data_IF_675610941762
#
_entry.id   IF_675610941762
#
_cell.length_a   1.000
_cell.length_b   1.000
_cell.length_c   1.000
_cell.angle_alpha   90.00
_cell.angle_beta   90.00
_cell.angle_gamma   90.00
#
_symmetry.space_group_name_H-M   'P 1'
#
loop_
_entity.id
_entity.type
_entity.pdbx_description
1 polymer ?
#
# COMPACT_ATOMS: atom_id res chain seq x y z
N UNK A 1 46.77 15.95 -12.23
CA UNK A 1 45.10 16.80 -11.92
C UNK A 1 44.59 16.72 -10.71
N UNK A 2 44.56 17.85 -10.03
CA UNK A 2 44.69 18.32 -8.51
C UNK A 2 43.37 18.19 -7.73
N UNK A 3 43.48 17.12 -6.64
CA UNK A 3 42.82 16.76 -5.63
C UNK A 3 41.91 18.21 -5.24
N UNK A 4 40.64 18.23 -5.84
CA UNK A 4 39.51 19.08 -4.78
C UNK A 4 39.96 18.82 -3.07
N UNK A 5 39.69 19.60 -2.61
CA UNK A 5 40.06 19.13 -1.27
C UNK A 5 38.17 18.35 -1.21
N UNK A 6 37.61 17.60 -0.63
CA UNK A 6 36.63 17.30 -0.09
C UNK A 6 36.14 18.26 1.39
N UNK A 7 35.51 19.54 1.27
CA UNK A 7 35.33 20.10 2.12
C UNK A 7 34.14 19.25 3.07
N UNK A 8 34.83 18.78 4.26
CA UNK A 8 34.22 18.38 5.21
C UNK A 8 33.44 19.20 5.93
N UNK A 9 31.54 19.22 5.53
CA UNK A 9 30.67 19.67 5.83
C UNK A 9 30.78 19.40 7.44
N UNK A 10 31.09 20.32 8.20
CA UNK A 10 31.40 20.52 9.64
C UNK A 10 30.04 21.10 10.51
N UNK A 11 29.20 21.72 10.06
CA UNK A 11 28.19 22.61 10.60
C UNK A 11 26.44 22.50 9.63
N UNK A 12 25.38 21.94 10.47
CA UNK A 12 24.05 21.97 9.64
C UNK A 12 23.43 22.92 10.41
N UNK A 13 22.87 23.48 9.59
CA UNK A 13 21.65 24.30 9.49
C UNK A 13 20.18 23.45 10.51
N UNK A 14 19.61 23.66 11.28
CA UNK A 14 18.46 22.27 11.53
C UNK A 14 17.11 23.00 11.34
N UNK A 15 16.67 22.02 10.86
CA UNK A 15 15.20 22.64 10.58
C UNK A 15 13.82 21.44 11.09
N UNK A 16 13.24 21.42 12.02
CA UNK A 16 12.08 20.79 12.66
C UNK A 16 10.98 20.24 11.34
N UNK A 17 10.48 19.41 11.45
CA UNK A 17 9.90 18.76 10.63
C UNK A 17 8.42 18.99 11.14
N UNK A 18 7.51 18.35 10.42
CA UNK A 18 5.89 18.35 11.04
C UNK A 18 6.14 16.86 12.10
N UNK A 19 5.52 17.06 12.94
CA UNK A 19 5.39 16.23 13.92
C UNK A 19 5.46 14.44 13.70
N UNK A 20 6.11 13.01 13.64
CA UNK A 20 5.78 11.77 13.02
C UNK A 20 6.05 12.05 11.37
N UNK A 21 6.69 13.17 10.95
CA UNK A 21 6.78 13.47 9.50
C UNK A 21 8.43 13.57 9.01
N UNK A 22 8.49 13.48 7.20
CA UNK A 22 9.52 14.17 6.80
C UNK A 22 9.21 15.02 6.16
N UNK A 23 7.58 16.03 6.56
CA UNK A 23 7.57 17.37 5.91
C UNK A 23 8.12 18.55 6.61
N UNK A 24 8.28 19.19 5.88
CA UNK A 24 9.07 20.58 6.06
C UNK A 24 7.82 21.37 5.72
N UNK A 25 7.18 22.37 6.61
CA UNK A 25 5.75 23.29 6.38
C UNK A 25 6.61 25.02 5.94
N UNK A 26 6.29 25.70 5.20
CA UNK A 26 6.71 26.88 4.54
C UNK A 26 6.48 27.28 5.87
N UNK A 27 5.68 27.55 6.72
CA UNK A 27 5.52 28.17 8.49
C UNK A 27 6.90 27.94 9.03
N UNK A 28 7.42 26.94 8.69
CA UNK A 28 8.33 26.46 9.78
C UNK A 28 9.94 27.14 9.01
N UNK A 29 9.97 26.70 8.04
CA UNK A 29 10.72 27.86 6.88
C UNK A 29 10.96 29.05 7.54
N UNK A 30 9.27 29.76 7.23
CA UNK A 30 9.74 31.36 7.11
C UNK A 30 10.19 32.12 9.14
N UNK A 31 9.66 31.18 9.43
CA UNK A 31 10.24 31.73 11.25
C UNK A 31 11.42 31.61 11.55
N UNK A 32 12.10 30.43 10.50
CA UNK A 32 13.58 30.33 10.48
C UNK A 32 14.57 31.09 9.84
N UNK A 33 13.68 31.94 9.08
CA UNK A 33 14.94 32.77 8.11
C UNK A 33 14.63 34.00 8.15
N UNK A 34 15.57 35.04 8.26
CA UNK A 34 15.23 36.47 7.17
C UNK A 34 14.85 36.74 5.78
N UNK A 35 14.73 35.65 5.25
CA UNK A 35 14.42 36.19 4.15
C UNK A 35 12.85 35.97 3.81
N UNK A 36 12.26 36.41 3.04
CA UNK A 36 10.37 36.47 2.68
C UNK A 36 10.90 36.23 0.93
N UNK A 37 9.68 35.32 1.02
CA UNK A 37 9.34 34.92 -0.23
C UNK A 37 8.90 35.96 -1.37
N UNK A 38 9.86 36.13 -2.12
CA UNK A 38 9.95 37.66 -3.26
C UNK A 38 8.91 36.95 -4.61
N UNK A 39 8.22 37.38 -4.98
CA UNK A 39 7.19 36.82 -6.04
C UNK A 39 8.57 36.15 -7.73
N UNK A 40 9.16 36.97 -7.67
CA UNK A 40 10.49 37.03 -8.70
C UNK A 40 11.63 35.97 -8.65
N UNK A 41 12.12 36.13 -7.42
CA UNK A 41 13.08 34.67 -7.10
C UNK A 41 13.58 33.43 -7.53
N UNK A 42 12.35 33.29 -8.00
CA UNK A 42 12.63 31.63 -9.27
C UNK A 42 12.66 31.96 -10.06
N UNK A 43 13.01 33.12 -10.87
CA UNK A 43 13.35 32.99 -12.62
C UNK A 43 14.69 32.92 -12.37
N UNK A 44 14.90 32.28 -13.68
CA UNK A 44 16.32 31.70 -13.42
C UNK A 44 17.21 30.64 -12.70
N UNK A 45 16.25 30.38 -11.73
CA UNK A 45 17.15 28.82 -10.72
C UNK A 45 16.92 27.89 -11.45
N UNK A 46 18.46 26.86 -11.50
CA UNK A 46 18.36 25.80 -12.16
C UNK A 46 18.85 25.06 -11.17
N UNK A 47 18.19 24.21 -10.86
CA UNK A 47 18.41 22.81 -9.38
C UNK A 47 18.77 21.40 -10.43
N UNK A 48 19.95 20.80 -9.65
CA UNK A 48 20.15 19.35 -10.08
C UNK A 48 20.29 18.55 -9.40
N UNK A 49 19.89 17.25 -8.85
CA UNK A 49 20.38 16.27 -7.97
C UNK A 49 21.73 15.82 -7.95
N UNK A 50 23.01 16.13 -7.74
CA UNK A 50 24.60 15.74 -7.76
C UNK A 50 24.65 14.74 -7.26
N UNK A 51 24.27 14.03 -6.40
CA UNK A 51 25.00 13.09 -5.60
C UNK A 51 23.61 12.50 -4.66
N UNK A 52 23.86 11.10 -3.99
CA UNK A 52 23.55 11.31 -2.90
C UNK A 52 24.37 10.04 -2.34
N UNK A 53 25.19 10.33 -0.96
CA UNK A 53 25.72 9.67 -0.30
C UNK A 53 25.86 9.92 0.85
N UNK A 54 26.35 8.98 1.79
CA UNK A 54 26.41 8.77 3.28
C UNK A 54 24.76 9.28 3.94
N UNK A 55 24.01 9.24 3.45
CA UNK A 55 22.31 9.81 3.61
C UNK A 55 22.26 11.62 3.43
N UNK A 56 23.45 12.05 2.76
CA UNK A 56 23.41 13.31 2.66
C UNK A 56 23.38 13.54 0.85
N UNK A 57 21.89 13.76 0.50
CA UNK A 57 21.45 14.79 -0.57
C UNK A 57 22.52 15.80 -1.02
N UNK A 58 23.81 16.07 -2.27
CA UNK A 58 24.16 16.67 -2.53
C UNK A 58 23.00 17.22 -3.81
N UNK A 59 22.71 18.77 -4.00
CA UNK A 59 22.05 19.85 -4.97
C UNK A 59 22.99 20.48 -5.69
N UNK A 60 22.76 20.68 -6.88
CA UNK A 60 23.70 22.00 -7.39
C UNK A 60 22.73 23.19 -7.75
N UNK A 61 22.99 23.88 -7.35
CA UNK A 61 22.14 25.36 -7.46
C UNK A 61 22.52 26.15 -8.57
N UNK A 62 22.25 26.74 -9.35
CA UNK A 62 22.78 27.64 -10.11
C UNK A 62 21.72 28.90 -10.53
N UNK A 63 22.11 30.05 -10.05
CA UNK A 63 21.57 31.40 -10.07
C UNK A 63 21.07 32.50 -11.42
N UNK A 64 20.49 32.22 -12.63
CA UNK A 64 21.48 33.09 -13.32
C UNK A 64 22.54 32.54 -14.03
N UNK A 65 23.66 33.69 -14.53
CA UNK A 65 25.34 33.56 -14.35
C UNK A 65 26.01 33.45 -13.66
N UNK A 66 25.82 33.33 -12.36
CA UNK A 66 26.50 33.17 -11.00
C UNK A 66 26.99 31.54 -10.83
N UNK A 67 28.18 31.48 -10.11
CA UNK A 67 28.82 30.00 -10.48
C UNK A 67 27.54 28.99 -9.34
N UNK A 68 28.01 27.70 -10.05
CA UNK A 68 26.74 26.54 -9.50
C UNK A 68 27.25 26.65 -7.64
N UNK A 69 26.57 26.36 -6.64
CA UNK A 69 26.66 26.44 -5.59
C UNK A 69 26.12 25.35 -4.76
N UNK A 70 26.77 24.35 -3.89
CA UNK A 70 26.05 23.06 -3.21
C UNK A 70 25.36 23.55 -2.28
N UNK A 71 24.23 22.64 -2.21
CA UNK A 71 23.48 22.32 -1.21
C UNK A 71 23.55 20.83 -0.52
N UNK A 72 23.89 20.54 0.43
CA UNK A 72 23.88 19.37 1.46
C UNK A 72 22.65 19.38 2.28
N UNK A 73 21.81 18.39 2.08
CA UNK A 73 20.54 18.09 2.69
C UNK A 73 20.84 16.28 3.50
N UNK A 74 20.98 16.11 5.17
CA UNK A 74 20.86 15.29 5.25
C UNK A 74 19.22 15.02 6.41
N UNK A 75 18.21 14.30 5.67
CA UNK A 75 17.06 13.60 6.06
C UNK A 75 17.40 12.89 7.53
N UNK A 76 16.99 13.54 8.69
CA UNK A 76 16.72 13.39 9.86
C UNK A 76 15.36 12.42 10.41
N UNK A 77 15.16 11.55 11.19
CA UNK A 77 13.97 11.56 12.01
C UNK A 77 12.93 12.67 12.25
N UNK A 78 13.31 13.78 13.18
CA UNK A 78 12.40 14.72 13.10
C UNK A 78 12.85 16.38 12.41
N UNK A 79 14.45 16.13 12.07
CA UNK A 79 15.03 17.43 11.91
C UNK A 79 15.51 17.11 10.44
N UNK A 80 15.60 18.07 9.35
CA UNK A 80 16.44 18.24 7.96
C UNK A 80 17.69 19.42 8.55
N UNK A 81 18.63 19.04 8.40
CA UNK A 81 19.56 18.87 8.39
C UNK A 81 20.34 19.35 7.01
N UNK A 82 20.47 20.93 7.41
CA UNK A 82 21.12 21.70 5.71
C UNK A 82 22.99 22.30 6.30
N UNK A 83 23.21 21.92 4.96
CA UNK A 83 24.59 22.77 4.51
C UNK A 83 24.37 23.47 3.49
N UNK A 84 25.49 24.51 2.87
CA UNK A 84 25.73 25.33 1.83
C UNK A 84 27.66 25.14 1.61
N UNK A 85 27.17 24.88 0.36
CA UNK A 85 29.01 25.84 0.05
C UNK A 85 29.17 26.94 0.67
N UNK A 86 28.49 27.68 0.87
CA UNK A 86 28.34 29.20 1.08
C UNK A 86 27.44 29.55 2.19
N UNK A 87 27.92 30.60 3.05
CA UNK A 87 26.61 31.41 4.22
C UNK A 87 25.80 30.47 4.54
N UNK A 88 26.26 29.42 4.95
CA UNK A 88 25.27 28.32 6.22
C UNK A 88 25.86 28.46 6.98
N UNK A 89 25.56 28.06 8.89
CA UNK A 89 26.24 27.89 9.52
C UNK A 89 24.89 27.39 10.54
N UNK A 90 25.66 26.57 11.61
CA UNK A 90 24.63 26.11 12.51
C UNK A 90 23.15 27.10 12.88
N UNK A 91 23.50 28.41 12.85
CA UNK A 91 22.35 29.62 13.56
C UNK A 91 21.99 30.42 12.19
N UNK A 92 22.46 30.10 10.79
CA UNK A 92 21.92 31.16 9.77
C UNK A 92 21.55 30.13 8.47
N UNK A 93 20.74 30.08 8.32
CA UNK A 93 20.23 29.50 7.11
C UNK A 93 20.91 30.69 5.01
N UNK A 94 21.72 30.08 4.60
CA UNK A 94 22.18 31.02 3.47
C UNK A 94 20.57 31.07 2.04
N UNK A 95 21.50 31.98 1.74
CA UNK A 95 20.91 32.04 0.41
C UNK A 95 20.27 31.15 -0.47
N UNK A 96 20.70 30.25 -0.62
CA UNK A 96 21.10 28.88 -1.64
C UNK A 96 20.23 27.98 -1.62
N UNK A 97 20.32 27.25 -0.03
CA UNK A 97 19.30 26.55 0.61
C UNK A 97 18.08 26.70 0.98
N UNK A 98 18.05 28.06 1.04
CA UNK A 98 16.81 28.61 0.97
C UNK A 98 15.76 28.88 -0.21
N UNK A 99 16.28 29.47 -1.52
CA UNK A 99 16.29 29.05 -2.67
C UNK A 99 15.57 27.77 -3.09
N UNK A 100 16.44 26.75 -2.49
CA UNK A 100 16.04 25.51 -3.29
C UNK A 100 15.00 25.15 -2.51
N UNK A 101 14.66 25.20 -1.23
CA UNK A 101 13.85 24.72 -0.31
C UNK A 101 12.14 25.36 -0.42
N UNK A 102 12.50 26.78 -1.16
CA UNK A 102 10.98 26.91 -1.65
C UNK A 102 10.98 26.61 -2.60
N UNK A 103 11.86 26.39 -3.49
CA UNK A 103 11.17 25.91 -5.03
C UNK A 103 10.75 24.50 -4.92
N UNK A 104 10.99 24.01 -3.45
CA UNK A 104 10.83 22.56 -3.40
C UNK A 104 9.34 22.37 -2.63
N UNK A 105 8.63 23.55 -2.31
CA UNK A 105 7.52 23.10 -1.79
C UNK A 105 6.17 23.31 -2.81
N UNK A 106 5.12 22.45 -2.34
CA UNK A 106 4.37 21.90 -3.15
C UNK A 106 3.15 23.13 -3.01
N UNK A 107 1.89 22.73 -3.92
CA UNK A 107 1.07 23.86 -3.49
C UNK A 107 0.53 24.12 -1.85
N UNK A 108 0.47 22.80 -1.71
CA UNK A 108 -0.56 22.82 -0.17
C UNK A 108 0.70 23.26 0.73
N UNK A 109 1.82 23.84 0.61
CA UNK A 109 2.60 25.14 1.38
C UNK A 109 3.65 23.80 1.83
N UNK A 110 3.99 22.56 1.96
CA UNK A 110 4.38 21.69 2.19
C UNK A 110 5.66 20.73 1.15
N UNK A 111 6.93 20.42 2.09
CA UNK A 111 7.38 19.80 1.27
C UNK A 111 7.73 18.76 1.92
N UNK A 112 7.81 17.03 0.91
CA UNK A 112 8.10 15.93 2.07
C UNK A 112 9.95 15.40 1.13
N UNK A 113 10.30 15.53 2.38
CA UNK A 113 11.53 14.55 2.15
C UNK A 113 11.94 12.98 2.42
N UNK A 114 10.82 12.73 2.82
CA UNK A 114 10.91 10.69 2.69
C UNK A 114 12.18 10.23 2.01
N UNK A 115 11.72 10.45 0.62
CA UNK A 115 12.67 9.40 -0.52
C UNK A 115 14.08 9.74 -0.09
N UNK A 116 14.36 10.32 0.87
CA UNK A 116 15.89 11.28 1.12
C UNK A 116 16.42 10.34 2.33
N UNK A 117 15.61 9.88 3.07
CA UNK A 117 15.43 9.37 4.30
C UNK A 117 16.14 7.84 4.41
N UNK A 118 17.19 7.75 4.80
CA UNK A 118 17.76 6.35 4.55
C UNK A 118 18.48 5.96 6.26
N UNK A 119 18.39 5.84 7.32
CA UNK A 119 19.23 6.08 8.15
C UNK A 119 19.31 4.65 8.46
N UNK A 120 21.03 4.62 8.39
CA UNK A 120 21.96 3.51 9.09
C UNK A 120 21.92 3.01 7.88
N UNK A 121 21.67 3.15 6.78
CA UNK A 121 22.05 2.55 5.42
C UNK A 121 23.30 2.03 4.65
N UNK A 122 24.35 2.64 5.56
CA UNK A 122 25.43 3.35 4.50
C UNK A 122 26.71 2.51 5.95
N UNK A 123 27.76 2.36 5.09
CA UNK A 123 28.88 1.63 5.70
C UNK A 123 29.49 2.77 5.87
N UNK A 124 30.18 2.77 7.10
CA UNK A 124 31.15 4.12 7.71
C UNK A 124 32.51 4.06 6.96
N UNK A 125 32.89 2.86 6.79
CA UNK A 125 33.73 2.61 6.12
C UNK A 125 34.10 2.42 4.65
N UNK A 126 33.32 1.83 4.37
CA UNK A 126 33.16 2.05 2.60
C UNK A 126 32.28 2.82 2.01
N UNK A 127 31.62 4.07 2.25
CA UNK A 127 30.32 4.69 2.02
C UNK A 127 29.07 4.08 1.08
N UNK A 128 29.32 2.92 0.54
CA UNK A 128 28.74 2.10 0.33
C UNK A 128 27.56 1.30 0.38
N UNK A 129 26.13 1.29 0.40
CA UNK A 129 24.90 0.34 1.09
C UNK A 129 25.37 -0.72 0.22
N UNK A 130 24.66 -1.60 1.37
CA UNK A 130 24.82 -3.06 0.65
C UNK A 130 23.06 -3.33 0.32
N UNK A 131 22.10 -2.39 1.17
CA UNK A 131 20.89 -2.35 0.55
C UNK A 131 20.30 -1.98 -0.69
N UNK A 132 20.60 -0.56 -0.54
CA UNK A 132 20.36 0.67 -2.01
C UNK A 132 21.03 0.08 -2.81
N UNK A 133 20.31 0.71 -4.33
CA UNK A 133 20.95 0.98 -5.32
C UNK A 133 20.53 2.45 -5.97
N UNK A 134 21.60 3.06 -5.88
CA UNK A 134 21.53 4.46 -5.96
C UNK A 134 21.91 4.97 -7.98
N UNK A 135 20.57 5.41 -8.35
CA UNK A 135 21.38 5.39 -10.08
C UNK A 135 21.64 6.87 -10.10
N UNK A 136 21.96 7.53 -10.27
CA UNK A 136 22.15 8.74 -11.02
C UNK A 136 22.92 8.90 -12.39
N UNK A 137 21.63 9.20 -12.92
CA UNK A 137 21.96 9.20 -14.71
C UNK A 137 21.59 11.06 -15.02
N UNK A 138 21.03 10.75 -16.75
CA UNK A 138 20.79 11.89 -17.18
C UNK A 138 18.66 12.34 -16.84
N UNK A 139 18.42 11.43 -16.68
CA UNK A 139 17.24 11.22 -16.11
C UNK A 139 16.73 11.71 -14.41
N UNK A 140 17.80 11.71 -13.41
CA UNK A 140 17.85 12.45 -12.61
C UNK A 140 18.49 11.52 -11.56
N UNK A 141 18.49 11.46 -10.24
CA UNK A 141 19.00 10.74 -8.90
C UNK A 141 17.56 9.70 -8.86
N UNK A 142 17.76 8.59 -8.52
CA UNK A 142 16.65 7.32 -7.81
C UNK A 142 17.34 6.79 -7.25
N UNK A 143 17.05 6.17 -5.81
CA UNK A 143 17.48 5.52 -4.98
C UNK A 143 16.12 4.28 -4.53
N UNK A 144 16.27 3.52 -4.70
CA UNK A 144 15.91 2.11 -4.81
C UNK A 144 16.51 0.83 -3.52
N UNK A 145 15.69 -0.09 -3.22
CA UNK A 145 16.15 -1.09 -2.94
C UNK A 145 16.57 -1.91 -4.06
N UNK A 146 18.00 -2.69 -3.67
CA UNK A 146 18.04 -3.70 -4.71
C UNK A 146 17.20 -4.71 -4.66
N UNK A 147 17.10 -6.10 -5.66
CA UNK A 147 15.93 -6.69 -6.08
C UNK A 147 16.36 -7.68 -5.36
N UNK A 148 16.73 -7.84 -4.31
CA UNK A 148 16.54 -9.05 -3.64
C UNK A 148 15.34 -8.23 -2.05
N UNK A 149 15.17 -6.96 -2.01
CA UNK A 149 15.21 -6.85 -0.98
C UNK A 149 13.95 -6.02 -1.53
N UNK A 150 12.87 -6.23 -0.65
CA UNK A 150 11.47 -5.38 -0.77
C UNK A 150 11.05 -3.88 -0.26
N UNK A 151 11.11 -4.17 0.89
CA UNK A 151 10.80 -3.11 2.10
C UNK A 151 11.45 -3.21 3.46
N UNK A 152 12.23 -2.40 3.81
CA UNK A 152 12.78 -2.24 4.86
C UNK A 152 12.05 -0.80 5.70
N UNK A 153 11.54 -1.44 7.15
CA UNK A 153 11.15 -0.48 7.68
C UNK A 153 12.23 0.61 8.42
N UNK A 154 11.78 1.72 8.42
CA UNK A 154 12.37 3.06 9.07
C UNK A 154 11.72 3.56 9.90
N UNK A 155 12.56 4.27 10.86
CA UNK A 155 11.93 5.10 11.93
C UNK A 155 11.11 6.02 11.79
N UNK A 156 9.96 5.92 12.35
CA UNK A 156 8.97 6.75 11.70
C UNK A 156 8.23 6.45 10.86
N UNK A 157 8.22 5.35 10.19
CA UNK A 157 7.04 4.58 9.69
C UNK A 157 5.75 4.09 9.90
N UNK A 158 4.72 4.38 9.92
CA UNK A 158 3.74 4.08 10.32
C UNK A 158 3.57 2.75 10.44
N UNK A 159 2.86 1.93 11.64
CA UNK A 159 3.08 0.62 11.48
C UNK A 159 1.37 0.75 11.90
N UNK A 160 1.09 -0.76 11.47
CA UNK A 160 -0.61 -1.04 11.78
C UNK A 160 -0.75 -1.35 12.57
N UNK A 161 -1.55 -0.96 13.71
CA UNK A 161 -2.18 -0.97 15.54
C UNK A 161 -3.34 -1.70 15.14
N UNK A 162 -3.60 -2.93 14.85
CA UNK A 162 -5.11 -3.29 14.61
C UNK A 162 -6.15 -2.93 15.80
N UNK A 163 -7.25 -2.41 15.69
CA UNK A 163 -8.19 -2.31 17.29
C UNK A 163 -8.52 -3.40 17.08
N UNK A 164 -9.55 -3.86 18.66
CA UNK A 164 -9.71 -5.50 18.52
C UNK A 164 -11.38 -5.22 17.85
N UNK A 165 -11.64 -6.27 16.58
CA UNK A 165 -12.98 -6.17 16.05
C UNK A 165 -13.97 -7.25 16.76
N UNK A 166 -14.81 -7.30 15.83
CA UNK A 166 -15.55 -8.93 15.90
C UNK A 166 -15.10 -9.60 14.93
N UNK A 167 -15.12 -11.12 16.21
CA UNK A 167 -14.59 -11.93 15.45
C UNK A 167 -15.57 -12.74 15.12
N UNK A 168 -16.04 -13.28 13.86
CA UNK A 168 -17.19 -13.86 13.23
C UNK A 168 -16.95 -15.60 13.54
N UNK A 169 -17.66 -16.03 14.38
CA UNK A 169 -18.12 -18.04 14.13
C UNK A 169 -18.09 -18.22 12.69
N UNK A 170 -17.44 -19.23 12.52
CA UNK A 170 -17.59 -20.06 11.47
C UNK A 170 -17.61 -21.27 11.93
N UNK A 171 -18.84 -21.79 11.89
CA UNK A 171 -18.63 -23.67 11.99
C UNK A 171 -18.18 -24.20 11.68
N UNK A 172 -17.52 -24.96 12.04
CA UNK A 172 -17.05 -26.38 11.40
C UNK A 172 -17.44 -27.71 10.66
N UNK A 173 -18.36 -26.75 10.14
CA UNK A 173 -19.84 -27.88 9.32
C UNK A 173 -18.66 -28.81 8.57
N UNK A 174 -18.41 -30.30 8.64
CA UNK A 174 -18.67 -30.67 7.71
C UNK A 174 -19.58 -30.43 6.47
N UNK A 175 -19.40 -29.19 5.54
CA UNK A 175 -20.57 -29.50 4.68
C UNK A 175 -19.93 -30.41 3.59
N UNK A 176 -20.75 -31.06 3.66
CA UNK A 176 -20.44 -32.21 2.50
C UNK A 176 -21.04 -31.60 1.15
N UNK A 177 -19.85 -31.59 0.16
CA UNK A 177 -20.50 -30.99 -0.82
C UNK A 177 -21.68 -31.34 -1.89
N UNK A 178 -23.00 -30.26 -1.23
CA UNK A 178 -24.04 -30.16 -2.03
C UNK A 178 -23.87 -30.73 -3.19
N UNK A 179 -24.33 -31.59 -3.87
CA UNK A 179 -24.22 -32.11 -5.47
C UNK A 179 -24.57 -31.02 -5.77
N UNK A 180 -23.03 -30.70 -6.73
CA UNK A 180 -23.07 -29.46 -7.21
C UNK A 180 -25.07 -28.93 -8.21
N UNK A 181 -25.82 -28.24 -7.83
CA UNK A 181 -26.55 -27.86 -8.21
C UNK A 181 -26.81 -27.54 -9.75
N UNK A 182 -27.20 -28.64 -10.87
CA UNK A 182 -27.15 -28.08 -12.16
C UNK A 182 -27.63 -27.01 -12.60
N UNK A 183 -26.64 -25.79 -13.00
CA UNK A 183 -26.39 -24.24 -13.57
C UNK A 183 -27.80 -24.54 -14.24
N UNK A 184 -29.06 -23.70 -13.78
CA UNK A 184 -30.33 -23.13 -15.18
C UNK A 184 -29.85 -21.52 -14.42
N UNK A 185 -29.13 -20.96 -15.71
CA UNK A 185 -29.05 -19.68 -16.07
C UNK A 185 -28.04 -19.01 -15.07
N UNK A 186 -28.32 -18.86 -13.93
CA UNK A 186 -27.25 -17.84 -13.20
C UNK A 186 -26.36 -18.25 -12.18
N UNK A 187 -25.08 -17.68 -12.38
CA UNK A 187 -23.78 -17.88 -11.45
C UNK A 187 -23.26 -16.26 -11.18
N UNK A 188 -22.39 -16.51 -10.37
CA UNK A 188 -22.02 -15.71 -9.31
C UNK A 188 -20.63 -15.54 -10.10
N UNK A 189 -19.90 -13.75 -9.63
CA UNK A 189 -18.55 -13.57 -10.08
C UNK A 189 -18.21 -12.65 -9.07
N UNK A 190 -16.63 -13.05 -8.52
CA UNK A 190 -16.34 -11.68 -7.56
C UNK A 190 -15.85 -10.95 -8.47
N UNK A 191 -15.89 -9.49 -8.29
CA UNK A 191 -15.56 -8.07 -9.27
C UNK A 191 -14.88 -7.46 -8.35
N UNK A 192 -13.87 -7.12 -8.62
CA UNK A 192 -12.06 -6.65 -7.93
C UNK A 192 -11.64 -5.99 -8.85
N UNK A 193 -11.40 -4.52 -8.16
CA UNK A 193 -9.97 -3.91 -8.70
C UNK A 193 -9.06 -3.91 -8.02
N UNK A 194 -8.40 -5.27 -7.85
CA UNK A 194 -7.00 -5.60 -6.83
C UNK A 194 -6.13 -4.01 -6.09
N UNK A 195 -6.58 -4.15 -4.81
CA UNK A 195 -5.67 -3.28 -3.85
C UNK A 195 -4.52 -2.65 -4.63
N UNK A 196 -4.25 -1.36 -4.29
CA UNK A 196 -2.93 -1.12 -4.71
C UNK A 196 -2.70 -0.07 -6.62
N UNK A 197 -3.99 -0.21 -6.76
CA UNK A 197 -3.64 0.38 -8.19
C UNK A 197 -4.11 1.71 -7.85
N UNK A 198 -3.93 3.20 -8.99
CA UNK A 198 -4.41 4.38 -8.77
C UNK A 198 -5.93 4.14 -9.63
N UNK A 199 -6.65 2.72 -10.00
CA UNK A 199 -7.55 2.73 -10.21
C UNK A 199 -8.92 1.87 -9.21
N UNK A 200 -8.33 1.56 -8.34
CA UNK A 200 -8.99 0.97 -6.87
C UNK A 200 -9.70 2.00 -7.02
N UNK A 201 -11.04 1.67 -7.59
CA UNK A 201 -12.57 2.69 -7.10
C UNK A 201 -13.49 1.89 -6.72
N UNK A 202 -13.37 0.92 -6.14
CA UNK A 202 -14.30 -0.20 -5.39
C UNK A 202 -14.21 -1.07 -4.52
N UNK A 203 -14.39 -1.43 -3.51
CA UNK A 203 -14.36 -3.11 -2.78
C UNK A 203 -15.10 -3.79 -3.50
N UNK A 204 -14.34 -5.04 -3.69
CA UNK A 204 -14.56 -6.45 -4.23
C UNK A 204 -16.06 -6.70 -3.74
N UNK A 205 -17.12 -7.02 -4.79
CA UNK A 205 -18.21 -7.60 -4.61
C UNK A 205 -19.13 -8.10 -5.55
N UNK A 206 -19.99 -9.32 -4.99
CA UNK A 206 -20.77 -10.36 -5.66
C UNK A 206 -21.70 -9.64 -6.88
N UNK A 207 -20.82 -10.17 -7.93
CA UNK A 207 -22.06 -9.87 -9.09
C UNK A 207 -22.70 -11.36 -10.20
N UNK A 208 -23.45 -10.88 -10.21
CA UNK A 208 -24.76 -11.89 -11.07
C UNK A 208 -24.11 -12.21 -12.25
N UNK A 209 -23.98 -13.21 -13.12
CA UNK A 209 -24.30 -13.23 -14.52
C UNK A 209 -24.94 -14.19 -15.01
N UNK A 210 -25.51 -14.67 -16.22
CA UNK A 210 -26.51 -14.96 -17.38
C UNK A 210 -25.62 -16.01 -17.81
N UNK A 211 -25.49 -17.01 -17.85
CA UNK A 211 -24.49 -17.98 -18.94
C UNK A 211 -25.55 -18.71 -19.31
N UNK A 212 -24.49 -19.67 -20.41
CA UNK A 212 -24.94 -21.05 -21.25
C UNK A 212 -24.26 -22.29 -20.40
N UNK A 213 -24.42 -23.34 -19.80
CA UNK A 213 -23.51 -24.04 -19.50
C UNK A 213 -23.17 -25.00 -21.11
N UNK A 214 -21.79 -25.56 -20.80
CA UNK A 214 -21.09 -26.38 -21.81
C UNK A 214 -21.91 -27.73 -22.06
N UNK A 215 -22.08 -28.45 -22.42
CA UNK A 215 -22.46 -30.14 -22.85
C UNK A 215 -22.38 -30.69 -21.72
N UNK A 216 -21.06 -31.17 -20.81
CA UNK A 216 -20.48 -31.49 -20.00
C UNK A 216 -20.84 -31.18 -18.89
N UNK A 217 -21.81 -30.30 -18.85
CA UNK A 217 -22.23 -29.12 -17.47
C UNK A 217 -21.38 -29.04 -16.53
N UNK A 218 -19.58 -29.07 -16.58
CA UNK A 218 -18.62 -28.68 -15.63
C UNK A 218 -18.23 -26.99 -16.26
N UNK A 219 -18.37 -26.17 -16.91
CA UNK A 219 -18.15 -25.06 -17.40
C UNK A 219 -19.21 -24.12 -18.02
N UNK A 220 -18.61 -22.73 -17.86
CA UNK A 220 -19.58 -21.93 -18.73
C UNK A 220 -19.27 -21.50 -20.43
N UNK A 221 -20.38 -22.33 -21.06
CA UNK A 221 -19.67 -22.11 -22.63
C UNK A 221 -19.73 -20.45 -23.02
N UNK A 222 -20.92 -19.85 -22.53
CA UNK A 222 -20.92 -18.61 -23.06
C UNK A 222 -21.73 -17.55 -22.24
N UNK A 223 -20.75 -16.30 -21.64
CA UNK A 223 -21.57 -15.35 -20.65
C UNK A 223 -22.33 -14.32 -21.42
N UNK A 224 -23.88 -14.51 -21.52
CA UNK A 224 -24.76 -13.44 -21.90
C UNK A 224 -24.73 -12.17 -21.29
N UNK A 225 -25.09 -11.75 -20.20
CA UNK A 225 -24.74 -10.95 -19.35
C UNK A 225 -24.86 -10.57 -17.64
N UNK A 226 -24.94 -9.64 -17.28
CA UNK A 226 -24.55 -9.58 -15.98
C UNK A 226 -26.09 -9.25 -15.49
N UNK A 227 -26.13 -10.00 -14.23
CA UNK A 227 -27.86 -9.54 -14.14
C UNK A 227 -28.11 -8.52 -12.39
N UNK A 228 -29.30 -7.62 -12.66
CA UNK A 228 -29.60 -6.68 -12.45
C UNK A 228 -31.18 -6.92 -11.66
N UNK A 229 -31.35 -6.02 -10.89
CA UNK A 229 -32.97 -6.44 -10.48
C UNK A 229 -33.70 -6.28 -11.15
N UNK A 230 -33.59 -5.62 -12.05
CA UNK A 230 -34.56 -5.01 -13.56
C UNK A 230 -34.66 -6.66 -14.23
N UNK A 231 -34.01 -7.75 -14.84
CA UNK A 231 -33.99 -8.81 -15.44
C UNK A 231 -34.14 -10.03 -14.25
N UNK A 232 -34.37 -9.97 -13.48
CA UNK A 232 -34.45 -11.16 -11.90
C UNK A 232 -35.33 -11.67 -12.26
N UNK A 233 -36.76 -11.44 -13.03
CA UNK A 233 -37.94 -12.29 -12.41
C UNK A 233 -37.99 -13.57 -13.67
N UNK A 234 -37.08 -13.41 -14.54
CA UNK A 234 -37.41 -14.34 -15.21
C UNK A 234 -36.48 -15.94 -15.21
N UNK A 235 -35.96 -16.11 -13.73
CA UNK A 235 -35.61 -16.96 -13.13
C UNK A 235 -35.77 -17.98 -11.90
N UNK A 236 -35.90 -18.83 -11.63
CA UNK A 236 -35.96 -19.62 -10.80
C UNK A 236 -35.67 -19.76 -9.07
N UNK A 237 -35.07 -18.71 -8.62
CA UNK A 237 -33.64 -19.11 -8.07
C UNK A 237 -34.09 -19.76 -6.73
N UNK A 238 -32.85 -20.61 -6.24
CA UNK A 238 -33.01 -21.34 -4.72
C UNK A 238 -32.96 -19.77 -3.75
N UNK A 239 -33.08 -20.07 -2.86
CA UNK A 239 -33.02 -19.66 -1.15
C UNK A 239 -31.70 -18.83 -1.12
N UNK A 240 -30.67 -19.48 -1.45
CA UNK A 240 -29.15 -19.69 -1.16
C UNK A 240 -28.88 -18.57 -2.35
N UNK A 241 -29.16 -18.59 -3.52
CA UNK A 241 -28.96 -17.74 -4.94
C UNK A 241 -29.61 -16.63 -4.42
N UNK A 242 -31.05 -16.62 -3.86
CA UNK A 242 -31.58 -14.99 -3.48
C UNK A 242 -31.24 -14.45 -2.60
N UNK A 243 -30.32 -15.12 -1.81
CA UNK A 243 -30.02 -14.34 -0.65
C UNK A 243 -28.18 -13.48 -1.23
N UNK A 244 -27.42 -14.73 -2.09
CA UNK A 244 -26.10 -14.12 -2.75
C UNK A 244 -26.42 -12.96 -3.40
N UNK A 245 -27.86 -12.76 -4.38
CA UNK A 245 -28.03 -11.97 -5.29
C UNK A 245 -28.14 -10.53 -4.11
N UNK A 246 -29.11 -10.63 -2.93
CA UNK A 246 -29.39 -9.38 -1.91
C UNK A 246 -27.95 -9.56 -1.60
N UNK A 247 -27.07 -9.78 -0.97
CA UNK A 247 -25.90 -9.08 -0.62
C UNK A 247 -24.86 -8.67 -1.64
N UNK A 248 -25.06 -9.85 -2.65
CA UNK A 248 -24.31 -9.05 -3.83
C UNK A 248 -24.58 -7.48 -4.20
N UNK A 249 -26.43 -6.93 -4.14
CA UNK A 249 -27.22 -5.67 -4.64
C UNK A 249 -26.45 -4.83 -3.38
N UNK A 250 -26.77 -5.22 -2.12
CA UNK A 250 -26.18 -4.28 -0.74
C UNK A 250 -24.68 -4.12 -0.76
N UNK A 251 -23.69 -4.45 -1.28
CA UNK A 251 -22.18 -4.62 -1.38
C UNK A 251 -21.82 -3.47 -2.20
N UNK A 252 -22.65 -3.59 -3.09
CA UNK A 252 -22.54 -2.62 -4.62
C UNK A 252 -22.91 -1.33 -4.07
N UNK A 253 -24.11 -0.76 -3.13
CA UNK A 253 -24.07 0.48 -2.53
C UNK A 253 -23.08 0.60 -1.64
N UNK A 254 -22.48 -0.37 -1.50
CA UNK A 254 -21.13 0.16 -0.30
C UNK A 254 -19.70 0.08 -1.08
N UNK A 255 -20.07 -0.16 -2.06
CA UNK A 255 -18.69 -0.52 -2.92
C UNK A 255 -17.64 0.61 -3.72
N UNK A 256 -18.30 1.67 -3.89
CA UNK A 256 -17.65 2.77 -3.77
C UNK A 256 -16.95 3.49 -3.55
N UNK A 257 -15.67 3.66 -3.10
CA UNK A 257 -14.39 4.64 -2.73
C UNK A 257 -14.28 5.92 -2.84
N UNK A 258 -13.84 6.77 -1.95
CA UNK A 258 -14.33 8.45 -2.02
C UNK A 258 -13.02 8.36 -2.64
N UNK A 259 -12.40 9.07 -3.78
CA UNK A 259 -11.16 9.61 -3.89
C UNK A 259 -10.74 10.65 -3.23
N UNK A 260 -9.71 11.15 -3.11
CA UNK A 260 -9.66 12.10 -2.15
C UNK A 260 -9.07 12.91 -3.15
N UNK A 261 -9.69 14.50 -3.54
CA UNK A 261 -9.36 15.72 -4.67
C UNK A 261 -7.88 15.81 -4.25
N UNK A 262 -7.27 15.62 -5.31
CA UNK A 262 -6.01 17.25 -5.29
C UNK A 262 -6.58 18.20 -4.09
N UNK A 263 -5.44 18.41 -3.35
CA UNK A 263 -5.65 20.13 -2.53
C UNK A 263 -6.90 20.14 -1.64
N UNK A 264 -7.20 18.78 -1.43
CA UNK A 264 -7.31 18.28 0.21
C UNK A 264 -7.12 18.98 1.40
N UNK A 265 -8.06 19.10 2.26
CA UNK A 265 -7.29 19.49 3.66
C UNK A 265 -7.56 17.97 4.51
N UNK A 266 -5.99 17.79 5.46
CA UNK A 266 -5.74 16.86 6.16
C UNK A 266 -6.69 16.47 7.08
N UNK A 267 -7.57 17.39 7.33
CA UNK A 267 -9.20 17.08 8.13
C UNK A 267 -9.84 16.61 7.04
N UNK A 268 -10.47 17.19 5.81
CA UNK A 268 -11.49 16.51 4.76
C UNK A 268 -10.76 15.45 4.33
N UNK A 269 -8.82 14.55 4.18
CA UNK A 269 -8.44 13.67 4.34
C UNK A 269 -9.01 12.36 5.45
N UNK A 270 -8.94 12.95 6.21
CA UNK A 270 -9.28 11.91 7.46
C UNK A 270 -11.06 11.73 7.23
N UNK A 271 -11.59 12.66 7.03
CA UNK A 271 -13.33 12.00 6.58
C UNK A 271 -13.34 11.21 5.91
N UNK A 272 -12.41 11.60 4.70
CA UNK A 272 -13.19 10.57 3.86
C UNK A 272 -12.67 9.21 4.07
N UNK A 273 -11.26 9.11 4.92
CA UNK A 273 -10.72 7.65 4.70
C UNK A 273 -11.89 7.26 5.81
N UNK A 274 -12.06 7.73 6.91
CA UNK A 274 -13.27 7.01 7.56
C UNK A 274 -14.43 6.75 7.08
N UNK A 275 -14.82 7.27 5.99
CA UNK A 275 -16.17 7.06 5.30
C UNK A 275 -15.81 5.52 4.48
N UNK A 276 -14.47 5.74 4.06
CA UNK A 276 -14.19 4.53 3.44
C UNK A 276 -14.08 3.33 3.68
N UNK A 277 -13.21 3.40 5.43
CA UNK A 277 -13.09 2.26 6.42
C UNK A 277 -14.68 2.18 7.06
N UNK A 278 -15.75 2.57 6.87
CA UNK A 278 -17.23 2.31 7.64
C UNK A 278 -17.72 1.41 6.03
N UNK A 279 -17.46 1.99 4.79
CA UNK A 279 -17.87 1.39 3.48
C UNK A 279 -17.14 -0.48 3.85
N UNK A 280 -16.09 -0.24 4.05
CA UNK A 280 -14.83 -1.69 4.10
C UNK A 280 -15.82 -2.43 5.09
N UNK A 281 -15.92 -1.83 6.22
CA UNK A 281 -16.20 -2.77 7.10
C UNK A 281 -17.41 -3.49 7.04
N UNK A 282 -18.52 -2.74 6.75
CA UNK A 282 -20.26 -2.81 5.34
C UNK A 282 -20.09 -4.02 4.77
N UNK A 283 -18.93 -4.15 3.77
CA UNK A 283 -18.96 -4.91 2.75
C UNK A 283 -18.58 -6.59 3.31
N UNK A 284 -17.22 -6.06 4.23
CA UNK A 284 -16.82 -7.49 5.09
C UNK A 284 -18.17 -8.34 6.08
N UNK A 285 -18.79 -7.64 6.59
CA UNK A 285 -19.45 -8.43 7.42
C UNK A 285 -21.05 -8.63 6.52
N UNK A 286 -21.03 -8.37 5.32
CA UNK A 286 -22.15 -9.02 4.04
C UNK A 286 -21.19 -10.22 3.79
N UNK A 287 -19.86 -10.42 3.36
CA UNK A 287 -19.14 -11.22 2.87
C UNK A 287 -19.31 -12.44 3.85
N UNK A 288 -18.88 -11.86 5.21
CA UNK A 288 -18.96 -13.10 6.46
C UNK A 288 -20.67 -13.87 6.24
N UNK A 289 -21.43 -13.20 6.12
CA UNK A 289 -22.68 -13.63 6.49
C UNK A 289 -23.23 -14.44 4.93
N UNK A 290 -22.74 -14.48 3.90
CA UNK A 290 -22.84 -15.51 2.54
C UNK A 290 -21.84 -16.21 2.16
N UNK A 291 -20.45 -15.95 2.80
CA UNK A 291 -19.07 -16.92 2.84
C UNK A 291 -19.82 -18.77 2.53
N UNK A 292 -20.43 -19.51 3.76
CA UNK A 292 -21.27 -20.71 3.97
C UNK A 292 -21.92 -21.20 2.24
N UNK A 293 -22.53 -19.63 1.96
CA UNK A 293 -23.67 -19.69 0.80
C UNK A 293 -22.87 -20.16 -0.58
N UNK A 294 -21.63 -19.14 -0.67
CA UNK A 294 -20.90 -18.80 -2.33
C UNK A 294 -20.08 -20.06 -2.15
N UNK A 295 -19.19 -20.70 -1.38
CA UNK A 295 -18.82 -21.80 -1.32
C UNK A 295 -19.35 -23.15 -1.61
N UNK A 296 -20.63 -23.08 -1.78
CA UNK A 296 -21.27 -24.43 -2.30
C UNK A 296 -21.96 -23.89 -3.47
N UNK A 297 -21.49 -22.67 -4.29
CA UNK A 297 -22.21 -22.27 -5.75
C UNK A 297 -21.17 -23.28 -6.57
N UNK A 298 -21.67 -23.87 -7.88
CA UNK A 298 -20.76 -23.99 -8.94
C UNK A 298 -20.73 -22.92 -9.85
N UNK A 299 -19.33 -23.06 -10.89
CA UNK A 299 -19.07 -21.64 -11.45
C UNK A 299 -19.18 -20.65 -11.31
N UNK A 300 -17.84 -20.57 -10.26
CA UNK A 300 -17.53 -19.20 -9.35
C UNK A 300 -16.61 -18.57 -10.31
N UNK A 301 -16.55 -17.67 -10.35
CA UNK A 301 -15.39 -16.51 -11.56
C UNK A 301 -14.63 -15.27 -10.66
N UNK A 302 -13.66 -14.84 -10.95
CA UNK A 302 -13.21 -13.89 -10.76
C UNK A 302 -12.75 -12.87 -12.03
N UNK A 303 -13.65 -11.94 -11.71
CA UNK A 303 -13.81 -10.65 -12.82
C UNK A 303 -12.84 -9.46 -12.43
N UNK A 304 -12.06 -9.25 -13.37
CA UNK A 304 -11.22 -8.28 -12.99
C UNK A 304 -11.61 -7.29 -13.77
N UNK A 305 -12.17 -6.01 -12.70
CA UNK A 305 -13.28 -4.36 -13.28
C UNK A 305 -12.59 -3.54 -14.31
N UNK A 306 -10.69 -3.32 -13.77
CA UNK A 306 -10.11 -2.76 -14.21
C UNK A 306 -10.45 -1.04 -13.48
N UNK A 307 -11.02 -1.08 -12.50
CA UNK A 307 -12.10 0.07 -12.02
C UNK A 307 -13.41 0.64 -12.16
N UNK A 308 -13.86 -0.34 -12.47
CA UNK A 308 -15.20 -0.52 -13.68
C UNK A 308 -15.55 0.17 -14.86
N UNK A 309 -14.38 0.34 -15.40
CA UNK A 309 -14.02 0.17 -16.83
C UNK A 309 -14.65 -0.77 -17.94
N UNK A 310 -14.71 -2.22 -17.60
CA UNK A 310 -14.93 -3.58 -17.84
C UNK A 310 -16.51 -3.70 -17.59
N UNK A 311 -17.37 -2.87 -17.19
CA UNK A 311 -18.38 -3.23 -16.62
C UNK A 311 -19.24 -3.25 -18.12
N UNK A 312 -19.01 -3.60 -19.13
CA UNK A 312 -20.00 -3.80 -20.21
C UNK A 312 -21.03 -4.68 -20.25
N UNK A 313 -22.58 -4.83 -20.57
CA UNK A 313 -23.38 -5.30 -20.40
C UNK A 313 -23.52 -6.99 -20.13
N UNK A 314 -22.60 -7.05 -21.63
CA UNK A 314 -21.91 -8.74 -21.20
C UNK A 314 -20.61 -8.95 -20.75
N UNK A 315 -20.33 -9.99 -19.98
CA UNK A 315 -18.80 -10.22 -19.37
C UNK A 315 -18.26 -10.93 -20.89
N UNK A 316 -16.83 -10.58 -20.59
CA UNK A 316 -15.79 -11.46 -21.71
C UNK A 316 -15.36 -12.24 -21.10
N UNK A 317 -15.68 -13.76 -21.79
CA UNK A 317 -14.77 -14.77 -21.38
C UNK A 317 -13.46 -14.93 -20.75
N UNK A 318 -12.29 -14.02 -22.02
CA UNK A 318 -11.05 -14.25 -21.31
C UNK A 318 -10.89 -12.93 -20.11
N UNK A 319 -12.06 -12.14 -19.77
CA UNK A 319 -12.17 -11.84 -18.26
C UNK A 319 -12.22 -12.54 -16.86
N UNK A 320 -13.40 -13.70 -17.67
CA UNK A 320 -14.17 -14.11 -16.27
C UNK A 320 -13.02 -15.76 -15.87
N UNK A 321 -12.36 -15.38 -15.10
CA UNK A 321 -11.21 -16.72 -14.34
C UNK A 321 -12.43 -17.46 -13.46
N UNK A 322 -11.75 -18.83 -13.78
CA UNK A 322 -12.75 -20.03 -12.63
C UNK A 322 -11.92 -19.40 -11.17
N UNK A 323 -12.49 -19.64 -10.17
CA UNK A 323 -12.20 -19.40 -9.02
C UNK A 323 -13.05 -19.98 -7.60
N UNK A 324 -12.08 -20.13 -6.39
CA UNK A 324 -13.38 -21.09 -5.21
C UNK A 324 -12.77 -20.06 -4.43
N UNK A 325 -13.94 -20.15 -3.41
CA UNK A 325 -14.12 -19.76 -2.30
C UNK A 325 -14.07 -20.58 -0.82
N UNK A 326 -13.21 -20.98 -0.40
CA UNK A 326 -13.03 -21.47 0.90
C UNK A 326 -13.90 -21.20 2.41
N UNK A 327 -14.86 -21.99 2.99
CA UNK A 327 -15.91 -22.00 4.11
C UNK A 327 -14.68 -21.58 4.91
N UNK A 328 -13.29 -22.38 5.42
CA UNK A 328 -12.25 -22.44 6.61
C UNK A 328 -11.82 -21.48 6.38
N UNK A 329 -11.63 -20.33 7.60
CA UNK A 329 -10.89 -19.79 8.00
C UNK A 329 -9.61 -19.58 7.69
N UNK A 330 -8.46 -18.99 6.74
CA UNK A 330 -7.36 -18.56 7.30
C UNK A 330 -6.92 -18.32 8.89
N UNK A 331 -5.93 -18.37 9.54
CA UNK A 331 -5.22 -17.74 10.57
C UNK A 331 -3.82 -17.36 10.16
N UNK A 332 -3.72 -15.87 10.44
CA UNK A 332 -2.45 -15.42 10.23
C UNK A 332 -1.12 -15.93 11.31
N UNK A 333 -0.44 -16.23 10.42
CA UNK A 333 1.16 -16.38 11.28
C UNK A 333 2.31 -15.89 10.94
N UNK A 334 3.41 -15.94 11.43
CA UNK A 334 4.86 -15.10 10.71
C UNK A 334 5.65 -15.87 11.19
N UNK A 335 6.75 -15.56 9.97
CA UNK A 335 7.64 -16.23 9.96
C UNK A 335 8.83 -14.78 10.55
N UNK A 336 9.81 -15.30 11.49
CA UNK A 336 10.68 -14.42 11.94
C UNK A 336 12.09 -14.84 12.16
N UNK A 337 12.98 -14.03 11.28
CA UNK A 337 14.39 -15.07 10.71
C UNK A 337 15.34 -13.55 11.14
N UNK A 338 16.81 -14.30 11.66
CA UNK A 338 17.33 -13.60 11.94
C UNK A 338 18.40 -13.66 10.62
N UNK A 339 19.18 -12.35 9.93
CA UNK A 339 19.53 -12.54 8.76
C UNK A 339 21.14 -11.46 8.94
N UNK A 340 21.37 -11.72 10.06
CA UNK A 340 22.58 -11.11 10.54
C UNK A 340 22.65 -9.51 10.93
N UNK A 341 22.61 -8.53 9.73
CA UNK A 341 22.54 -7.03 10.21
C UNK A 341 21.33 -6.58 10.16
N UNK A 342 20.42 -7.61 9.85
CA UNK A 342 19.07 -7.28 9.70
C UNK A 342 17.84 -8.41 10.31
N UNK A 343 16.53 -8.17 11.04
CA UNK A 343 15.47 -9.08 11.08
C UNK A 343 14.70 -9.17 9.94
N UNK A 344 14.21 -10.05 9.50
CA UNK A 344 12.90 -10.64 8.61
C UNK A 344 11.49 -10.66 9.15
N UNK A 345 10.59 -10.33 8.95
CA UNK A 345 9.27 -10.39 9.66
C UNK A 345 8.44 -10.71 8.12
N UNK A 346 8.28 -12.28 7.94
CA UNK A 346 7.75 -12.59 6.93
C UNK A 346 6.17 -13.26 7.05
N UNK A 347 5.39 -12.36 6.48
CA UNK A 347 3.71 -12.60 6.71
C UNK A 347 3.51 -14.07 6.27
N UNK A 348 2.87 -15.17 6.86
CA UNK A 348 2.31 -15.80 6.32
C UNK A 348 0.64 -16.39 6.63
N UNK A 349 0.13 -17.61 6.63
CA UNK A 349 -1.36 -17.76 6.73
C UNK A 349 -1.20 -19.66 6.41
N UNK A 350 -1.95 -19.89 7.65
CA UNK A 350 -2.03 -21.64 7.85
C UNK A 350 -3.69 -21.53 7.51
N UNK A 351 -4.17 -23.04 6.81
CA UNK A 351 -5.12 -23.59 6.38
C UNK A 351 -4.86 -24.79 6.93
N UNK A 352 -5.51 -25.41 7.78
CA UNK A 352 -5.40 -26.99 7.84
C UNK A 352 -4.43 -27.16 8.55
N UNK A 353 -3.74 -26.43 9.44
CA UNK A 353 -2.16 -26.96 9.43
C UNK A 353 -1.55 -26.51 8.33
N UNK A 354 -1.32 -26.55 7.32
CA UNK A 354 -0.62 -26.28 6.30
C UNK A 354 -0.21 -24.80 6.25
N UNK A 355 1.08 -24.41 6.76
CA UNK A 355 1.73 -22.89 6.05
C UNK A 355 1.92 -22.61 5.07
N UNK A 356 1.13 -21.52 4.28
CA UNK A 356 1.13 -21.08 2.86
C UNK A 356 1.53 -19.83 2.78
N UNK A 357 2.19 -19.08 1.75
CA UNK A 357 2.88 -17.69 1.37
C UNK A 357 1.65 -17.19 0.35
N UNK A 358 1.56 -15.72 1.28
CA UNK A 358 0.32 -15.22 0.17
C UNK A 358 0.82 -14.86 -1.21
N UNK A 359 -0.37 -15.25 -2.15
CA UNK A 359 -0.18 -14.38 -3.39
C UNK A 359 0.36 -12.97 -3.54
N UNK A 360 0.89 -12.37 -4.27
CA UNK A 360 1.24 -10.81 -4.37
C UNK A 360 0.31 -10.28 -4.71
N UNK A 361 -0.79 -10.91 -5.52
CA UNK A 361 -1.99 -9.68 -5.68
C UNK A 361 -3.08 -10.27 -4.23
N UNK A 362 -3.60 -8.99 -3.76
CA UNK A 362 -4.30 -9.07 -2.82
C UNK A 362 -5.84 -8.37 -3.32
N UNK A 363 -6.68 -9.59 -3.23
CA UNK A 363 -8.01 -8.95 -3.45
C UNK A 363 -8.80 -8.82 -2.09
N UNK A 364 -9.32 -7.58 -1.82
CA UNK A 364 -9.20 -6.92 -0.61
C UNK A 364 -10.80 -7.69 0.56
N UNK A 365 -10.40 -8.34 1.86
CA UNK A 365 -10.65 -8.89 2.49
C UNK A 365 -9.97 -10.58 2.23
N UNK A 366 -9.81 -11.10 1.28
CA UNK A 366 -9.81 -12.45 0.86
C UNK A 366 -8.05 -12.88 0.88
N UNK A 367 -7.11 -13.45 1.41
CA UNK A 367 -5.94 -13.91 1.31
C UNK A 367 -6.24 -15.62 0.10
N UNK A 368 -5.13 -15.34 -0.87
CA UNK A 368 -4.75 -16.68 -1.43
C UNK A 368 -3.60 -17.17 -1.69
N UNK A 369 -3.71 -18.46 -1.49
CA UNK A 369 -1.99 -19.22 -1.46
C UNK A 369 -1.53 -18.46 -3.01
N UNK A 370 0.19 -18.27 -3.06
CA UNK A 370 1.12 -18.10 -4.15
C UNK A 370 0.49 -18.88 -5.25
N UNK A 371 0.39 -20.28 -4.95
CA UNK A 371 0.82 -21.49 -6.18
C UNK A 371 -1.10 -20.92 -6.54
N UNK A 372 -1.68 -20.91 -5.97
CA UNK A 372 -3.17 -20.58 -6.51
C UNK A 372 -3.76 -19.28 -6.01
N UNK A 373 -3.77 -18.83 -6.45
CA UNK A 373 -4.05 -16.90 -6.81
C UNK A 373 -5.50 -16.87 -6.53
N UNK A 374 -6.62 -17.69 -6.88
CA UNK A 374 -7.56 -17.66 -7.37
C UNK A 374 -8.59 -18.49 -6.17
N UNK A 375 -7.85 -19.16 -5.00
CA UNK A 375 -8.53 -19.54 -4.28
C UNK A 375 -8.62 -18.67 -3.24
N UNK A 376 -9.71 -18.11 -2.78
CA UNK A 376 -10.15 -17.03 -2.11
C UNK A 376 -10.58 -17.55 -0.38
N UNK A 377 -9.99 -17.46 0.50
CA UNK A 377 -9.87 -17.29 2.09
C UNK A 377 -10.30 -16.04 2.84
N UNK A 378 -11.34 -16.23 3.33
CA UNK A 378 -11.84 -14.77 3.34
C UNK A 378 -11.31 -14.92 5.89
N UNK A 379 -11.03 -14.15 6.52
CA UNK A 379 -10.51 -13.96 7.89
C UNK A 379 -11.88 -14.06 8.35
N UNK A 380 -12.16 -14.41 9.50
CA UNK A 380 -13.33 -13.95 10.70
C UNK A 380 -13.20 -13.07 11.19
N UNK A 381 -12.35 -12.03 11.64
CA UNK A 381 -11.96 -10.88 11.94
C UNK A 381 -11.78 -9.78 10.95
N UNK A 382 -12.23 -8.37 11.18
CA UNK A 382 -11.64 -7.65 9.92
C UNK A 382 -10.37 -7.26 10.27
N UNK A 383 -9.97 -6.92 11.57
CA UNK A 383 -8.39 -6.72 12.09
C UNK A 383 -7.60 -7.22 11.39
N UNK A 384 -7.70 -8.29 10.88
CA UNK A 384 -6.83 -9.39 10.14
C UNK A 384 -7.02 -9.07 8.92
N UNK A 385 -7.66 -8.58 8.15
CA UNK A 385 -7.93 -7.89 7.05
C UNK A 385 -7.09 -6.96 6.82
N UNK A 386 -6.89 -6.18 7.62
CA UNK A 386 -6.01 -4.69 8.56
C UNK A 386 -4.77 -5.09 7.98
N UNK A 387 -4.53 -6.31 8.65
CA UNK A 387 -3.14 -6.29 8.89
C UNK A 387 -2.21 -6.98 7.26
N UNK A 388 -3.22 -7.90 6.97
CA UNK A 388 -3.18 -8.34 5.65
C UNK A 388 -2.62 -7.40 4.53
N UNK A 389 -3.92 -6.43 4.66
CA UNK A 389 -3.56 -5.43 3.87
C UNK A 389 -2.36 -4.72 3.86
N UNK A 390 -1.96 -4.19 5.34
CA UNK A 390 -0.58 -3.63 5.17
C UNK A 390 0.61 -4.51 5.03
N UNK A 391 0.66 -5.60 5.04
CA UNK A 391 1.59 -6.42 4.61
C UNK A 391 1.51 -6.76 3.51
N UNK A 392 0.28 -6.72 2.48
CA UNK A 392 0.72 -6.62 0.93
C UNK A 392 0.84 -5.25 0.33
N UNK A 393 0.95 -4.11 1.10
CA UNK A 393 1.58 -3.35 0.39
C UNK A 393 3.29 -2.85 0.67
N UNK A 394 3.70 -3.99 1.45
CA UNK A 394 5.02 -4.33 1.76
C UNK A 394 5.53 -6.10 0.91
N UNK A 395 4.70 -6.06 -0.08
CA UNK A 395 5.10 -7.69 -0.48
C UNK A 395 4.97 -8.68 0.55
N UNK A 396 4.28 -8.98 1.58
CA UNK A 396 4.33 -9.43 2.73
C UNK A 396 5.69 -9.85 3.62
N UNK A 397 6.64 -8.91 3.43
CA UNK A 397 7.64 -9.29 4.06
C UNK A 397 8.00 -7.33 4.29
N UNK A 398 8.79 -7.69 5.55
CA UNK A 398 9.15 -6.40 6.49
C UNK A 398 10.67 -6.76 6.77
N UNK A 399 11.88 -5.59 6.51
CA UNK A 399 13.05 -5.79 6.93
C UNK A 399 13.39 -4.73 7.54
N UNK A 400 14.08 -5.16 8.75
CA UNK A 400 14.16 -4.01 10.24
C UNK A 400 15.85 -4.11 10.64
N UNK A 401 16.37 -3.33 10.38
CA UNK A 401 17.73 -3.11 10.69
C UNK A 401 17.95 -3.43 12.07
N UNK A 402 18.78 -3.94 12.41
CA UNK A 402 18.98 -4.29 13.91
C UNK A 402 19.34 -2.67 15.16
N UNK A 403 19.47 -2.12 14.20
CA UNK A 403 19.50 -1.04 14.75
C UNK A 403 18.49 -0.23 15.32
N UNK A 404 17.62 -0.61 14.55
CA UNK A 404 16.36 0.22 14.60
C UNK A 404 15.10 -0.96 15.61
N UNK A 405 15.79 -1.94 15.91
CA UNK A 405 14.38 -2.99 16.20
C UNK A 405 14.59 -2.53 17.81
N UNK A 406 15.18 -2.57 18.79
CA UNK A 406 14.76 -2.50 20.08
C UNK A 406 13.92 -1.04 20.27
N UNK A 407 14.37 0.02 19.73
CA UNK A 407 13.64 1.33 20.13
C UNK A 407 12.20 1.77 19.20
N UNK A 408 12.29 1.15 17.98
CA UNK A 408 11.20 1.62 16.71
C UNK A 408 10.25 0.59 16.74
N UNK A 409 10.43 -1.04 16.67
CA UNK A 409 9.98 -2.00 16.05
C UNK A 409 9.26 -2.71 16.92
N UNK A 410 10.58 -3.48 18.45
CA UNK A 410 10.07 -4.14 18.99
C UNK A 410 8.56 -4.63 19.94
N UNK A 411 7.85 -3.58 20.24
CA UNK A 411 6.38 -2.93 20.71
C UNK A 411 5.79 -3.78 19.56
N UNK A 412 6.08 -3.26 18.68
CA UNK A 412 4.79 -4.05 17.44
C UNK A 412 5.01 -5.40 16.99
N UNK A 413 6.39 -5.81 17.06
CA UNK A 413 7.01 -7.52 17.41
C UNK A 413 6.01 -8.21 18.56
N UNK A 414 6.29 -7.64 19.43
CA UNK A 414 5.52 -8.00 20.81
C UNK A 414 3.91 -7.85 20.54
N UNK A 415 3.18 -7.01 20.66
CA UNK A 415 1.63 -7.19 19.65
C UNK A 415 1.57 -8.04 19.21
N UNK A 416 2.22 -8.43 17.86
CA UNK A 416 1.96 -9.54 16.84
C UNK A 416 2.06 -11.08 17.83
N UNK A 417 3.32 -10.85 18.11
CA UNK A 417 3.12 -12.00 19.14
C UNK A 417 2.46 -12.92 19.98
N UNK A 418 1.59 -11.65 20.40
CA UNK A 418 0.72 -11.92 21.34
C UNK A 418 -0.66 -12.59 20.87
N UNK A 419 -1.04 -12.23 19.83
CA UNK A 419 -2.24 -12.17 18.98
C UNK A 419 -2.32 -13.35 17.80
N UNK A 420 -0.82 -13.59 17.20
CA UNK A 420 -0.57 -14.66 16.30
C UNK A 420 0.53 -15.32 16.60
N UNK A 421 0.56 -16.02 15.70
CA UNK A 421 1.53 -17.41 16.13
C UNK A 421 3.05 -16.84 15.22
N UNK A 422 3.88 -17.47 15.60
CA UNK A 422 5.21 -17.24 15.11
C UNK A 422 5.75 -18.51 14.80
N UNK A 423 6.29 -19.03 14.43
CA UNK A 423 7.29 -20.39 13.00
C UNK A 423 8.48 -19.85 13.04
#
# INVERSE_FOLDING_TARGET
>A
MPNSKKEVVREFFQLPFEKGTQKLSLKTLNAKTEFQRVKNLLYGLKTRKVSFSREILTIGLKVGNQKEEFVYLKVGFETLYISCSVDTTADFLGYYPYLYLINSFSFNETCNFKEFYWPDFFNTQTERSKYLDIINDRRGLDISFKPKYFFFFKPGDDLCVPKETVVYDRPSTNIKAVKALPFNGIGFCIADAFNGSWRSNHLPFILPYEGVVARTNDSVKTFIRFINRKNLSAFDLSPAQVALLEAGIEMQRYADLEIPKYGISSEDLSAVEQRNMAKKLSVFELWQGIIPKISLQTSLYHYFTFGGINFKERPRKSGMRICNFHHIAPQICFLWKDRGDYYELAFRFKVKGKVMEPAPQLTTYFISPENEPLDFYLFTDFADCLITEFFAGRKFKIYVLKKHFDIHFKDFLEMLQRDYQFI
#
